data_IF_615987687992
#
_entry.id   IF_615987687992
#
_cell.length_a   1.000
_cell.length_b   1.000
_cell.length_c   1.000
_cell.angle_alpha   90.00
_cell.angle_beta   90.00
_cell.angle_gamma   90.00
#
_symmetry.space_group_name_H-M   'P 1'
#
loop_
_entity.id
_entity.type
_entity.pdbx_description
1 polymer ?
#
# COMPACT_ATOMS: atom_id res chain seq x y z
N UNK A 1 -19.48 2.21 5.45
CA UNK A 1 -18.84 1.58 4.18
C UNK A 1 -19.37 0.61 2.83
N UNK A 2 -20.55 0.58 2.80
CA UNK A 2 -21.93 -0.01 2.17
C UNK A 2 -22.02 1.48 1.30
N UNK A 3 -21.91 1.50 -0.07
CA UNK A 3 -22.50 2.43 -0.92
C UNK A 3 -21.04 2.94 -1.55
N UNK A 4 -20.77 2.87 -2.89
CA UNK A 4 -19.71 3.50 -3.33
C UNK A 4 -18.35 3.66 -2.74
N UNK A 5 -17.69 2.29 -2.81
CA UNK A 5 -16.06 2.43 -2.44
C UNK A 5 -15.26 2.44 -3.32
N UNK A 6 -14.23 3.50 -3.62
CA UNK A 6 -13.69 3.70 -4.99
C UNK A 6 -12.26 2.92 -4.58
N UNK A 7 -11.62 2.15 -5.65
CA UNK A 7 -10.82 1.30 -5.80
C UNK A 7 -10.51 0.66 -6.96
N UNK A 8 -9.18 1.16 -7.37
CA UNK A 8 -8.58 0.45 -8.88
C UNK A 8 -8.61 -1.00 -8.98
N UNK A 9 -8.79 -2.14 -8.26
CA UNK A 9 -8.82 -3.31 -7.95
C UNK A 9 -10.38 -3.51 -8.49
N UNK A 10 -11.03 -3.22 -8.58
CA UNK A 10 -12.70 -3.27 -9.16
C UNK A 10 -12.46 -2.50 -10.33
N UNK A 11 -11.79 -1.69 -10.82
CA UNK A 11 -11.68 -2.01 -12.32
C UNK A 11 -10.97 -2.35 -12.95
N UNK A 12 -9.66 -3.28 -12.59
CA UNK A 12 -8.65 -4.28 -13.02
C UNK A 12 -9.65 -5.43 -13.01
N UNK A 13 -10.75 -6.36 -12.35
CA UNK A 13 -11.54 -7.08 -12.14
C UNK A 13 -12.56 -7.33 -13.12
N UNK A 14 -13.05 -6.00 -13.50
CA UNK A 14 -14.13 -5.25 -14.41
C UNK A 14 -13.39 -5.60 -15.70
N UNK A 15 -12.29 -4.98 -15.81
CA UNK A 15 -11.18 -5.20 -16.99
C UNK A 15 -10.67 -6.66 -17.89
N UNK A 16 -10.13 -7.71 -16.97
CA UNK A 16 -10.75 -9.40 -17.17
C UNK A 16 -12.02 -9.63 -17.52
N UNK A 17 -13.10 -9.59 -16.54
CA UNK A 17 -14.56 -9.73 -16.46
C UNK A 17 -14.82 -9.56 -17.83
N UNK A 18 -14.51 -8.14 -18.66
CA UNK A 18 -14.99 -8.43 -19.79
C UNK A 18 -13.90 -9.15 -21.13
N UNK A 19 -13.28 -9.81 -20.41
CA UNK A 19 -12.41 -10.51 -21.22
C UNK A 19 -12.88 -12.33 -20.95
N UNK A 20 -14.02 -12.58 -20.51
CA UNK A 20 -14.36 -13.71 -19.96
C UNK A 20 -13.61 -14.46 -19.09
N UNK A 21 -13.26 -13.38 -17.98
CA UNK A 21 -11.67 -14.24 -17.02
C UNK A 21 -13.02 -14.92 -16.09
N UNK A 22 -12.77 -15.94 -15.20
CA UNK A 22 -13.71 -16.42 -14.10
C UNK A 22 -13.10 -15.82 -12.76
N UNK A 23 -13.77 -15.34 -11.85
CA UNK A 23 -13.35 -14.92 -10.78
C UNK A 23 -11.91 -15.52 -10.41
N UNK A 24 -12.26 -17.03 -10.26
CA UNK A 24 -10.96 -18.13 -9.46
C UNK A 24 -9.55 -17.29 -10.76
N UNK A 25 -10.03 -16.77 -11.35
CA UNK A 25 -8.59 -16.77 -12.74
C UNK A 25 -8.20 -15.25 -12.11
N UNK A 26 -8.93 -14.29 -11.89
CA UNK A 26 -8.88 -12.85 -11.20
C UNK A 26 -8.38 -13.03 -9.97
N UNK A 27 -8.39 -13.46 -9.12
CA UNK A 27 -8.48 -13.97 -7.84
C UNK A 27 -7.02 -14.49 -7.12
N UNK A 28 -6.37 -15.72 -8.61
CA UNK A 28 -5.11 -15.99 -8.67
C UNK A 28 -4.21 -15.02 -9.13
N UNK A 29 -4.77 -14.01 -10.35
CA UNK A 29 -4.04 -13.05 -10.48
C UNK A 29 -3.55 -12.15 -9.84
N UNK A 30 -4.21 -11.64 -8.81
CA UNK A 30 -4.24 -10.65 -7.80
C UNK A 30 -3.33 -11.51 -6.51
N UNK A 31 -3.61 -12.82 -6.33
CA UNK A 31 -2.85 -12.96 -5.68
C UNK A 31 -1.02 -13.52 -6.15
N UNK A 32 -1.27 -13.46 -7.29
CA UNK A 32 -0.03 -13.86 -7.93
C UNK A 32 0.61 -12.18 -7.75
N UNK A 33 -0.11 -11.64 -8.39
CA UNK A 33 0.73 -9.58 -7.97
C UNK A 33 1.12 -9.24 -6.96
N UNK A 34 0.05 -9.83 -5.82
CA UNK A 34 0.51 -9.36 -4.22
C UNK A 34 1.91 -10.04 -4.24
N UNK A 35 1.69 -11.37 -4.49
CA UNK A 35 2.91 -12.27 -3.97
C UNK A 35 4.78 -11.56 -4.76
N UNK A 36 4.24 -11.49 -5.71
CA UNK A 36 5.46 -10.48 -6.89
C UNK A 36 5.76 -9.16 -5.63
N UNK A 37 4.63 -8.47 -5.31
CA UNK A 37 5.04 -7.22 -4.47
C UNK A 37 5.67 -7.20 -3.53
N UNK A 38 5.31 -8.57 -2.71
CA UNK A 38 6.16 -8.47 -1.17
C UNK A 38 7.13 -9.58 -1.41
N UNK A 39 7.64 -10.29 -2.29
CA UNK A 39 8.76 -10.95 -2.92
C UNK A 39 9.88 -9.81 -3.27
N UNK A 40 9.54 -8.97 -3.88
CA UNK A 40 10.18 -8.09 -4.32
C UNK A 40 10.52 -6.98 -3.27
N UNK A 41 9.64 -6.11 -2.93
CA UNK A 41 9.73 -5.56 -1.36
C UNK A 41 10.78 -5.92 -0.87
N UNK A 42 10.19 -7.48 -0.28
CA UNK A 42 11.56 -7.95 0.88
C UNK A 42 12.65 -8.11 0.57
N UNK A 43 12.92 -8.58 -0.81
CA UNK A 43 14.32 -8.72 -1.66
C UNK A 43 15.15 -7.78 -1.49
N UNK A 44 14.42 -6.25 -1.85
CA UNK A 44 15.15 -5.74 -2.17
C UNK A 44 15.58 -4.75 -0.82
N UNK A 45 15.17 -4.81 0.20
CA UNK A 45 14.97 -3.96 1.49
C UNK A 45 16.40 -5.33 1.89
N UNK A 46 15.90 -6.87 2.02
CA UNK A 46 17.11 -6.98 2.62
C UNK A 46 18.50 -7.11 1.70
N UNK A 47 17.87 -7.51 0.59
CA UNK A 47 19.18 -6.74 -0.69
C UNK A 47 20.82 -5.78 -0.21
N UNK A 48 19.38 -4.39 0.02
CA UNK A 48 20.30 -2.72 0.50
C UNK A 48 21.12 -3.44 2.01
N UNK A 49 20.58 -3.97 2.84
CA UNK A 49 20.87 -3.88 4.17
C UNK A 49 22.56 -5.22 3.93
N UNK A 50 21.99 -6.22 3.32
CA UNK A 50 22.92 -7.37 3.43
C UNK A 50 24.16 -6.94 2.53
N UNK A 51 24.02 -6.44 1.36
CA UNK A 51 24.30 -5.91 0.09
C UNK A 51 24.57 -7.62 -1.09
N UNK A 52 23.81 -8.90 -0.51
CA UNK A 52 23.82 -9.95 -1.51
C UNK A 52 22.04 -10.52 -1.56
N UNK A 53 21.77 -10.31 -2.78
CA UNK A 53 20.58 -10.72 -3.85
C UNK A 53 20.34 -12.16 -3.00
N UNK A 54 21.17 -13.09 -3.52
CA UNK A 54 21.00 -13.97 -2.55
C UNK A 54 20.03 -14.38 -1.41
N UNK A 55 20.93 -13.71 -0.27
CA UNK A 55 20.68 -13.56 0.90
C UNK A 55 18.85 -12.72 0.83
N UNK A 56 18.85 -12.21 0.21
CA UNK A 56 17.54 -11.15 -0.04
C UNK A 56 16.21 -11.90 -1.00
N UNK A 57 16.88 -13.26 -1.65
CA UNK A 57 15.83 -14.26 -2.26
C UNK A 57 15.79 -15.39 -1.52
N UNK A 58 16.55 -15.55 -0.41
CA UNK A 58 16.33 -16.55 0.84
C UNK A 58 15.16 -16.40 1.57
N UNK A 59 15.85 -14.84 1.90
CA UNK A 59 14.88 -14.34 3.20
C UNK A 59 13.63 -13.84 2.60
N UNK A 60 13.60 -13.75 1.13
CA UNK A 60 11.68 -13.23 0.59
C UNK A 60 11.19 -15.05 0.48
N UNK A 61 11.70 -15.79 0.36
CA UNK A 61 11.26 -17.18 0.14
C UNK A 61 10.45 -17.59 1.47
N UNK A 62 11.52 -17.43 2.57
CA UNK A 62 11.12 -18.26 3.78
C UNK A 62 10.30 -17.41 4.09
N UNK A 63 10.21 -15.96 4.23
CA UNK A 63 8.82 -15.33 4.39
C UNK A 63 7.22 -15.45 3.92
N UNK A 64 7.37 -15.69 2.85
CA UNK A 64 6.38 -15.91 1.95
C UNK A 64 5.70 -17.60 2.42
N UNK A 65 6.67 -19.09 2.51
CA UNK A 65 6.44 -19.76 2.77
C UNK A 65 6.26 -20.30 4.13
N UNK A 66 6.59 -19.53 5.38
CA UNK A 66 6.08 -19.34 6.43
C UNK A 66 5.22 -18.72 6.72
N UNK A 67 4.90 -17.91 5.66
CA UNK A 67 3.57 -16.76 5.82
C UNK A 67 3.49 -16.02 6.56
N UNK A 68 4.62 -15.19 7.24
CA UNK A 68 4.92 -14.45 8.68
C UNK A 68 4.11 -13.52 8.60
N UNK A 69 3.35 -12.94 9.26
CA UNK A 69 2.73 -11.94 8.69
C UNK A 69 3.15 -10.49 9.03
N UNK A 70 3.12 -9.29 8.55
CA UNK A 70 3.92 -8.03 9.05
C UNK A 70 2.99 -7.53 9.33
N UNK A 71 2.96 -6.79 10.48
CA UNK A 71 2.28 -5.69 11.39
C UNK A 71 1.76 -6.83 12.72
N UNK A 72 0.87 -6.00 13.29
CA UNK A 72 -0.43 -6.29 14.31
C UNK A 72 -0.98 -4.94 14.42
N UNK A 73 -2.49 -5.71 13.54
CA UNK A 73 -3.56 -4.97 13.07
C UNK A 73 -4.96 -5.88 13.86
N UNK A 74 -6.11 -5.02 13.78
CA UNK A 74 -7.13 -5.59 14.33
C UNK A 74 -8.22 -6.50 12.96
N UNK A 75 -7.47 -7.00 11.61
CA UNK A 75 -7.79 -7.49 11.45
C UNK A 75 -5.85 -7.79 10.66
N UNK A 76 -6.25 -9.33 10.49
CA UNK A 76 -4.90 -10.09 10.35
C UNK A 76 -4.34 -9.26 9.27
N UNK A 77 -2.85 -8.79 9.22
CA UNK A 77 -2.36 -8.74 8.06
C UNK A 77 -1.41 -9.61 7.09
N UNK A 78 -2.56 -10.50 7.06
CA UNK A 78 -1.77 -11.78 6.40
C UNK A 78 -1.21 -11.60 4.91
N UNK A 79 0.00 -12.12 4.69
CA UNK A 79 0.72 -12.07 3.37
C UNK A 79 -0.67 -12.79 2.37
N UNK A 80 -1.47 -13.57 2.63
CA UNK A 80 -2.37 -14.52 2.23
C UNK A 80 -3.87 -14.30 2.91
N UNK A 81 -5.04 -13.35 2.32
CA UNK A 81 -6.15 -13.10 2.74
C UNK A 81 -6.94 -13.05 1.74
N UNK A 82 -8.39 -13.75 2.19
CA UNK A 82 -9.74 -12.92 1.20
C UNK A 82 -9.92 -11.18 1.00
N UNK A 83 -8.90 -10.60 2.07
CA UNK A 83 -9.58 -9.27 2.42
C UNK A 83 -8.22 -8.73 1.16
N UNK A 84 -8.57 -8.50 -0.19
CA UNK A 84 -7.75 -8.47 -1.13
C UNK A 84 -7.57 -6.93 -1.06
N UNK A 85 -8.19 -5.98 -0.98
CA UNK A 85 -7.43 -4.23 -0.43
C UNK A 85 -6.71 -4.21 0.44
N UNK A 86 -6.62 -4.88 2.06
CA UNK A 86 -6.09 -4.91 2.86
C UNK A 86 -4.46 -5.56 2.40
N UNK A 87 -4.42 -6.60 2.07
CA UNK A 87 -3.63 -7.56 1.60
C UNK A 87 -2.39 -6.84 0.09
N UNK A 88 -3.27 -6.58 -0.61
CA UNK A 88 -2.45 -6.15 -1.57
C UNK A 88 -1.63 -4.40 -1.15
N UNK A 89 -2.50 -3.49 -0.52
CA UNK A 89 -2.01 -2.56 -0.24
C UNK A 89 -0.65 -2.25 0.62
N UNK A 90 -0.83 -3.49 1.74
CA UNK A 90 0.37 -3.80 2.36
C UNK A 90 1.54 -4.41 1.54
N UNK A 91 1.42 -5.28 0.88
CA UNK A 91 2.41 -5.73 -0.20
C UNK A 91 2.89 -4.68 -1.14
N UNK A 92 2.18 -3.65 -1.50
CA UNK A 92 2.88 -2.48 -2.37
C UNK A 92 3.30 -1.39 -1.09
N UNK A 93 3.16 -1.44 0.11
CA UNK A 93 3.73 -0.80 0.83
C UNK A 93 5.24 -1.25 1.15
N UNK A 94 5.36 -2.50 1.48
CA UNK A 94 6.52 -3.42 1.40
C UNK A 94 7.41 -3.18 0.27
N UNK A 95 6.36 -3.04 -0.48
CA UNK A 95 7.32 -2.83 -2.02
C UNK A 95 8.03 -1.35 -2.12
N UNK A 96 7.38 -0.31 -1.96
CA UNK A 96 7.33 1.16 -1.44
C UNK A 96 8.90 0.95 -0.95
N UNK A 97 8.76 0.49 0.45
CA UNK A 97 10.12 0.60 1.11
C UNK A 97 11.73 0.34 0.44
N UNK A 98 10.44 -1.18 -0.01
CA UNK A 98 11.93 -2.06 -0.74
C UNK A 98 12.46 -0.91 -1.69
N UNK A 99 11.80 -0.74 -2.39
CA UNK A 99 12.15 0.23 -3.81
C UNK A 99 12.89 1.65 -3.14
N UNK A 100 12.78 2.18 -2.01
CA UNK A 100 13.54 3.20 -1.83
C UNK A 100 14.81 2.70 -0.96
N UNK A 101 14.68 1.49 -0.15
CA UNK A 101 15.86 1.20 0.59
C UNK A 101 16.95 0.75 -0.84
N UNK A 102 16.89 0.64 -1.86
CA UNK A 102 17.50 0.40 -2.80
C UNK A 102 17.98 1.11 -3.91
N UNK A 103 16.95 2.69 -3.17
CA UNK A 103 17.28 3.90 -3.81
C UNK A 103 16.58 3.98 -5.77
N UNK A 104 15.23 3.27 -5.94
CA UNK A 104 14.89 3.49 -6.78
C UNK A 104 13.58 4.76 -6.79
N UNK A 105 14.14 5.79 -6.75
CA UNK A 105 13.15 6.77 -6.34
C UNK A 105 12.01 6.83 -7.26
N UNK A 106 12.25 6.87 -8.42
CA UNK A 106 10.96 6.96 -9.57
C UNK A 106 9.77 5.83 -9.04
N UNK A 107 10.46 4.72 -9.21
CA UNK A 107 9.10 3.61 -8.68
C UNK A 107 8.17 3.58 -7.68
N UNK A 108 9.39 4.16 -6.48
CA UNK A 108 8.73 4.53 -5.32
C UNK A 108 8.08 5.76 -5.19
N UNK A 109 7.91 6.85 -5.90
CA UNK A 109 6.89 8.16 -6.16
C UNK A 109 5.70 7.10 -7.00
N UNK A 110 6.11 6.60 -7.97
CA UNK A 110 5.12 5.86 -8.61
C UNK A 110 3.85 5.03 -8.22
N UNK A 111 4.60 4.25 -7.23
CA UNK A 111 4.05 3.25 -6.31
C UNK A 111 2.79 3.84 -5.27
N UNK A 112 3.53 4.98 -4.49
CA UNK A 112 3.43 5.58 -3.46
C UNK A 112 2.22 6.60 -3.73
N UNK A 113 1.92 7.03 -4.82
CA UNK A 113 0.69 7.45 -5.55
C UNK A 113 -0.41 6.25 -6.26
N UNK A 114 0.01 5.52 -6.62
CA UNK A 114 -0.81 4.66 -7.30
C UNK A 114 -1.75 4.19 -6.17
N UNK A 115 -0.88 3.49 -4.89
CA UNK A 115 -1.28 2.97 -3.80
C UNK A 115 -2.87 3.35 -3.18
N UNK A 116 -2.92 4.90 -3.37
CA UNK A 116 -4.16 6.04 -3.25
C UNK A 116 -5.22 5.21 -4.00
N UNK A 117 -5.26 4.85 -5.14
CA UNK A 117 -6.15 4.18 -5.96
C UNK A 117 -6.53 2.67 -5.67
N UNK A 118 -5.68 1.94 -4.90
CA UNK A 118 -5.44 0.88 -4.65
C UNK A 118 -6.24 0.74 -3.59
N UNK A 119 -6.17 1.45 -2.43
CA UNK A 119 -6.25 1.82 -1.06
C UNK A 119 -6.00 3.03 -0.46
N UNK A 120 -6.96 3.76 -0.70
CA UNK A 120 -6.85 5.48 -0.16
C UNK A 120 -6.74 6.09 0.77
N UNK A 121 -7.17 5.06 2.34
CA UNK A 121 -6.52 5.26 3.40
C UNK A 121 -4.96 5.22 3.68
N UNK A 122 -4.57 3.63 3.28
CA UNK A 122 -3.30 3.32 3.85
C UNK A 122 -2.26 4.03 2.20
N UNK A 123 -2.91 4.28 1.14
CA UNK A 123 -2.06 4.92 0.09
C UNK A 123 -1.38 6.56 0.85
N UNK A 124 -2.79 7.09 1.23
CA UNK A 124 -2.41 8.38 1.88
C UNK A 124 -1.62 8.54 3.26
N UNK A 125 -1.79 7.40 4.01
CA UNK A 125 -1.04 7.18 5.10
C UNK A 125 0.77 7.27 4.71
N UNK A 126 1.08 6.16 3.68
CA UNK A 126 2.33 5.96 3.11
C UNK A 126 3.18 6.74 2.54
N UNK A 127 1.94 7.88 1.84
CA UNK A 127 2.66 8.85 0.79
C UNK A 127 2.53 10.10 2.00
N UNK A 128 2.27 10.04 3.33
CA UNK A 128 2.31 10.90 4.05
C UNK A 128 3.60 11.24 4.44
N UNK A 129 3.73 10.07 5.20
CA UNK A 129 5.40 9.50 5.84
C UNK A 129 6.45 9.73 5.21
N UNK A 130 6.60 9.33 3.67
CA UNK A 130 7.28 9.95 3.08
C UNK A 130 7.88 11.12 2.67
N UNK A 131 6.78 11.63 2.30
CA UNK A 131 6.80 13.95 2.20
C UNK A 131 7.07 13.73 3.49
N UNK A 132 6.41 13.42 4.45
CA UNK A 132 7.13 14.46 5.81
C UNK A 132 8.13 14.05 5.95
N UNK A 133 8.68 12.65 5.90
CA UNK A 133 10.22 12.34 5.94
C UNK A 133 11.63 13.12 4.90
N UNK A 134 10.80 13.51 4.18
CA UNK A 134 11.60 14.27 2.90
C UNK A 134 11.84 15.78 3.86
N UNK A 135 10.65 16.14 3.80
CA UNK A 135 10.41 17.59 4.72
C UNK A 135 11.78 17.61 5.55
N UNK A 136 11.58 16.79 6.58
CA UNK A 136 12.02 16.84 7.91
C UNK A 136 13.54 16.77 7.22
N UNK A 137 13.93 15.50 6.62
CA UNK A 137 15.39 15.23 6.29
C UNK A 137 15.74 16.37 5.29
N UNK A 138 15.67 17.30 4.86
CA UNK A 138 15.95 18.47 4.01
C UNK A 138 16.00 19.43 4.84
N UNK A 139 15.18 19.84 5.52
CA UNK A 139 15.46 20.87 6.52
C UNK A 139 16.40 21.01 7.70
N UNK A 140 16.76 19.80 8.37
CA UNK A 140 16.81 19.08 9.59
C UNK A 140 18.13 18.08 9.55
N UNK A 141 18.41 17.46 8.54
CA UNK A 141 19.66 16.74 8.67
C UNK A 141 20.40 17.24 6.97
N UNK A 142 20.22 18.33 6.15
CA UNK A 142 20.47 18.71 5.33
C UNK A 142 20.73 17.57 3.80
N UNK A 143 20.01 16.79 4.42
CA UNK A 143 19.91 15.46 2.79
C UNK A 143 19.88 15.99 1.40
N UNK A 144 20.81 15.57 0.45
CA UNK A 144 20.30 15.61 -0.48
C UNK A 144 19.70 14.85 -1.33
N UNK A 145 18.63 14.53 -1.75
CA UNK A 145 18.23 13.25 -2.32
C UNK A 145 17.67 13.88 -3.70
N UNK A 146 17.71 12.87 -4.52
CA UNK A 146 17.04 13.44 -5.96
C UNK A 146 15.72 13.26 -6.26
N UNK A 147 15.21 14.58 -5.84
CA UNK A 147 13.85 14.55 -5.39
C UNK A 147 13.24 14.62 -7.00
N UNK A 148 13.63 14.90 -8.03
CA UNK A 148 13.38 15.00 -9.33
C UNK A 148 12.76 13.82 -10.15
N UNK A 149 13.42 12.55 -9.50
CA UNK A 149 12.80 11.15 -9.96
C UNK A 149 11.87 10.93 -8.58
N UNK A 150 11.76 10.94 -7.70
CA UNK A 150 10.88 10.53 -7.27
C UNK A 150 9.45 11.39 -6.95
N UNK A 151 9.46 12.85 -7.23
CA UNK A 151 8.03 13.63 -8.48
C UNK A 151 7.94 13.49 -9.37
N UNK A 152 8.45 12.59 -10.54
CA UNK A 152 8.51 12.38 -11.70
C UNK A 152 7.80 11.28 -11.84
N UNK A 153 8.18 10.16 -10.73
CA UNK A 153 7.16 9.26 -10.50
C UNK A 153 5.95 9.01 -9.95
N UNK A 154 5.81 10.47 -8.65
CA UNK A 154 4.61 10.18 -8.60
C UNK A 154 3.81 11.22 -9.11
N UNK A 155 4.05 12.10 -9.94
CA UNK A 155 3.21 12.42 -10.51
C UNK A 155 2.36 11.53 -12.01
N UNK A 156 3.09 10.74 -12.41
CA UNK A 156 2.90 9.83 -12.90
C UNK A 156 1.77 9.03 -12.66
N UNK A 157 2.06 8.76 -11.58
CA UNK A 157 1.20 7.69 -10.43
C UNK A 157 -0.39 8.57 -10.29
N UNK A 158 0.12 10.19 -9.94
CA UNK A 158 -1.21 10.40 -9.75
C UNK A 158 -1.66 10.47 -10.34
N UNK A 159 -1.44 11.17 -12.01
CA UNK A 159 -2.18 10.70 -12.89
C UNK A 159 -3.00 9.80 -13.52
N UNK A 160 -2.29 8.54 -13.05
CA UNK A 160 -3.23 7.42 -13.20
C UNK A 160 -4.37 6.50 -11.75
N UNK A 161 -3.99 7.86 -10.84
CA UNK A 161 -4.85 7.61 -9.45
C UNK A 161 -6.13 8.39 -9.86
N UNK A 162 -5.95 9.91 -10.63
CA UNK A 162 -6.96 10.54 -10.97
C UNK A 162 -7.52 9.92 -11.83
N UNK A 163 -7.44 9.50 -13.15
CA UNK A 163 -8.25 8.85 -14.15
C UNK A 163 -8.77 7.64 -13.57
N UNK A 164 -8.03 6.86 -12.42
CA UNK A 164 -9.19 5.77 -11.90
C UNK A 164 -10.20 6.67 -11.02
N UNK A 165 -10.20 7.74 -10.31
CA UNK A 165 -11.06 8.38 -9.42
C UNK A 165 -11.97 8.41 -10.43
N UNK A 166 -11.42 9.15 -11.96
CA UNK A 166 -12.75 10.11 -13.05
C UNK A 166 -13.43 8.69 -13.41
N UNK A 167 -12.73 7.39 -14.08
CA UNK A 167 -13.46 6.45 -14.68
C UNK A 167 -14.34 5.55 -13.53
N UNK A 168 -14.29 5.88 -11.82
CA UNK A 168 -15.14 5.42 -10.84
C UNK A 168 -16.25 5.72 -11.28
N UNK A 169 -15.80 7.73 -10.85
CA UNK A 169 -17.65 8.32 -10.97
C UNK A 169 -18.38 8.33 -12.20
N UNK A 170 -17.91 8.24 -13.51
CA UNK A 170 -18.75 7.98 -14.51
C UNK A 170 -19.34 6.38 -14.53
N UNK A 171 -18.13 5.45 -13.88
CA UNK A 171 -19.21 3.74 -14.50
C UNK A 171 -19.82 3.27 -13.57
N UNK A 172 -19.79 4.53 -11.68
CA UNK A 172 -20.91 4.20 -11.00
C UNK A 172 -21.80 4.51 -11.48
N UNK A 173 -23.03 3.43 -11.30
CA UNK A 173 -24.54 3.50 -11.85
C UNK A 173 -25.16 3.93 -10.37
N UNK A 174 -26.38 5.34 -10.69
CA UNK A 174 -27.09 5.60 -9.51
C UNK A 174 -27.95 4.35 -9.04
N UNK A 175 -27.19 3.87 -7.46
CA UNK A 175 -27.83 3.19 -6.39
C UNK A 175 -29.31 4.04 -5.92
N UNK A 176 -30.48 3.81 -6.39
CA UNK A 176 -31.42 4.12 -4.96
C UNK A 176 -32.16 3.34 -4.96
N UNK A 177 -31.74 3.11 -3.43
CA UNK A 177 -32.33 2.22 -2.43
C UNK A 177 -33.14 3.25 -1.39
N UNK A 178 -34.30 2.71 -1.09
CA UNK A 178 -34.56 3.28 0.33
C UNK A 178 -34.15 2.99 1.43
N UNK A 179 -33.47 3.76 2.30
CA UNK A 179 -32.69 3.85 3.49
C UNK A 179 -33.75 3.31 4.88
N UNK A 180 -33.28 1.76 4.66
CA UNK A 180 -34.14 0.86 6.45
C UNK A 180 -32.99 1.17 7.44
N UNK A 181 -33.38 1.93 8.40
CA UNK A 181 -33.06 1.69 9.35
C UNK A 181 -32.84 0.93 10.06
N UNK A 182 -33.48 -0.16 10.26
CA UNK A 182 -33.41 -1.48 10.71
C UNK A 182 -32.52 -2.23 10.21
N UNK A 183 -32.72 -2.70 9.21
CA UNK A 183 -31.70 -3.12 8.12
C UNK A 183 -30.03 -2.36 8.60
N UNK A 184 -29.75 -1.61 8.64
CA UNK A 184 -28.86 -0.82 9.16
C UNK A 184 -27.95 -0.54 10.49
N UNK A 185 -28.74 -0.29 11.33
CA UNK A 185 -28.68 -0.86 13.04
C UNK A 185 -28.27 -2.22 13.17
N UNK A 186 -28.85 -3.50 12.47
CA UNK A 186 -28.77 -4.91 12.18
C UNK A 186 -27.33 -5.21 11.54
N UNK A 187 -27.16 -4.33 10.14
CA UNK A 187 -25.70 -4.52 9.93
C UNK A 187 -24.36 -4.18 10.84
N UNK A 188 -24.94 -2.73 11.21
CA UNK A 188 -23.76 -2.14 12.13
C UNK A 188 -23.90 -2.93 13.38
N UNK A 189 -24.76 -3.59 14.31
CA UNK A 189 -24.38 -4.57 15.50
C UNK A 189 -23.82 -5.51 15.10
N UNK A 190 -24.87 -6.58 13.96
CA UNK A 190 -23.75 -7.78 14.10
C UNK A 190 -22.84 -8.03 12.88
N UNK A 191 -22.86 -7.48 11.88
CA UNK A 191 -21.72 -7.67 10.91
C UNK A 191 -20.32 -6.61 11.05
N UNK A 192 -21.03 -4.97 11.28
CA UNK A 192 -19.93 -4.30 11.30
C UNK A 192 -19.92 -3.95 12.87
N UNK A 193 -19.84 -5.06 13.93
CA UNK A 193 -20.44 -4.50 15.30
C UNK A 193 -18.55 -3.81 16.00
N UNK A 194 -17.66 -4.50 15.25
CA UNK A 194 -15.98 -4.51 15.44
C UNK A 194 -15.58 -2.79 15.40
N UNK A 195 -16.52 -2.14 14.42
CA UNK A 195 -16.47 -0.58 14.21
C UNK A 195 -17.15 0.10 15.02
N UNK A 196 -18.68 -0.34 15.73
CA UNK A 196 -19.34 0.46 16.65
C UNK A 196 -18.99 0.85 18.19
N UNK A 197 -17.82 -0.11 18.55
CA UNK A 197 -17.05 0.57 19.49
C UNK A 197 -15.98 1.17 19.26
N UNK A 198 -15.98 3.17 19.39
CA UNK A 198 -15.16 4.16 19.39
C UNK A 198 -14.15 3.32 20.14
N UNK A 199 -13.36 2.71 19.72
CA UNK A 199 -12.08 2.11 21.00
C UNK A 199 -11.21 3.12 19.90
N UNK A 200 -10.72 4.36 20.83
CA UNK A 200 -9.44 5.12 20.59
C UNK A 200 -8.13 4.11 20.19
N UNK A 201 -7.82 3.96 19.53
CA UNK A 201 -6.17 3.06 19.98
C UNK A 201 -5.08 3.98 19.75
N UNK A 202 -4.66 4.77 20.73
CA UNK A 202 -3.58 5.50 20.47
C UNK A 202 -2.10 4.64 20.09
N UNK A 203 -2.40 3.24 20.24
CA UNK A 203 -0.86 2.50 19.65
C UNK A 203 -0.75 2.99 18.49
N UNK A 204 -1.17 2.73 17.22
CA UNK A 204 -1.41 2.99 16.47
C UNK A 204 -1.10 4.60 15.67
N UNK A 205 -1.42 5.54 16.61
CA UNK A 205 -0.33 6.95 16.52
C UNK A 205 0.95 6.54 17.02
N UNK A 206 1.67 5.98 17.89
CA UNK A 206 2.65 5.76 18.21
C UNK A 206 3.64 4.79 17.07
N UNK A 207 2.88 3.28 17.00
CA UNK A 207 3.22 2.95 15.88
C UNK A 207 3.95 3.39 14.75
N UNK A 208 3.20 4.61 14.35
CA UNK A 208 3.05 5.37 12.69
C UNK A 208 3.89 6.49 13.79
N UNK A 209 4.49 6.99 14.80
CA UNK A 209 5.62 7.60 14.78
C UNK A 209 6.81 7.62 14.68
N UNK A 210 6.95 6.08 15.87
CA UNK A 210 8.07 5.42 15.40
C UNK A 210 8.53 5.38 13.83
N UNK A 211 7.29 4.34 13.29
CA UNK A 211 7.52 4.33 11.74
C UNK A 211 8.36 5.31 11.35
N UNK A 212 7.56 6.68 11.51
CA UNK A 212 8.30 8.34 10.76
C UNK A 212 9.61 8.62 11.34
N UNK A 213 9.86 8.03 12.58
CA UNK A 213 11.46 8.38 13.60
C UNK A 213 12.48 7.46 12.61
N UNK A 214 11.84 5.84 11.95
CA UNK A 214 12.65 5.02 11.51
C UNK A 214 13.02 5.06 10.53
N UNK A 215 11.67 5.91 9.30
CA UNK A 215 11.81 6.68 7.81
C UNK A 215 13.00 7.44 7.81
N UNK A 216 12.90 8.27 8.79
CA UNK A 216 14.04 9.64 8.70
C UNK A 216 15.07 9.34 9.40
N UNK A 217 15.72 8.17 9.82
CA UNK A 217 16.85 7.76 10.52
C UNK A 217 17.70 6.50 8.99
N UNK A 218 16.39 5.82 8.50
CA UNK A 218 17.01 4.76 7.64
C UNK A 218 17.55 6.25 6.02
N UNK A 219 16.65 6.95 5.59
CA UNK A 219 17.33 7.79 5.13
C UNK A 219 18.99 8.36 4.83
N UNK A 220 18.93 8.42 6.26
CA UNK A 220 20.32 8.98 7.07
C UNK A 220 21.34 8.03 6.58
N UNK A 221 21.36 6.81 6.88
CA UNK A 221 21.59 5.47 7.11
C UNK A 221 22.13 5.22 5.52
N UNK A 222 21.06 5.39 4.66
CA UNK A 222 21.08 4.35 3.16
C UNK A 222 21.65 6.04 2.02
N UNK A 223 22.22 6.91 2.59
CA UNK A 223 22.58 7.93 1.75
C UNK A 223 23.19 7.91 0.41
N UNK A 224 24.04 7.14 0.55
CA UNK A 224 24.82 7.12 -0.90
C UNK A 224 23.97 6.33 -1.94
N UNK A 225 23.05 5.47 -1.34
CA UNK A 225 22.09 4.76 -2.55
C UNK A 225 21.05 5.79 -2.90
N UNK A 226 20.69 6.94 -2.31
CA UNK A 226 19.87 7.47 -3.09
C UNK A 226 20.09 8.80 -3.41
N UNK A 227 21.40 9.33 -3.61
CA UNK A 227 22.61 10.03 -4.18
C UNK A 227 22.93 9.79 -5.33
N UNK A 228 22.96 8.97 -5.59
CA UNK A 228 23.95 8.11 -6.83
C UNK A 228 23.14 7.34 -8.07
N UNK A 229 22.04 7.84 -7.28
CA UNK A 229 21.15 7.02 -8.70
C UNK A 229 20.23 7.97 -9.58
#
# INVERSE_FOLDING_TARGET
>A
YFIKSWTSIHQIAKFFFNLDWSILNVSKLIIFITTVFYFLGIMLTVNSASRSILIGILVAFMILVFRKSFGDTDYPSMIFSEHTYGMLSLAIVTFIFGLLFSGNLFLAGFFSALSISIHPIVGIWITGIIFISLIFNKYFFKFSLNYNKLIGGFSIGIILTIISLYSYYISTADFTSSFDLVSYNNYMKYWEGHRTSAEYHPEYFIKTFILLVCACLAMVGLKNNLTEN
#
